data_IF_367326304682
#
_entry.id   IF_367326304682
#
_cell.length_a   1.000
_cell.length_b   1.000
_cell.length_c   1.000
_cell.angle_alpha   90.00
_cell.angle_beta   90.00
_cell.angle_gamma   90.00
#
_symmetry.space_group_name_H-M   'P 1'
#
loop_
_entity.id
_entity.type
_entity.pdbx_description
1 polymer ?
#
# COMPACT_ATOMS: atom_id res chain seq x y z
N UNK A 1 12.67 4.92 -18.15
CA UNK A 1 11.52 4.21 -18.09
C UNK A 1 11.04 2.98 -18.16
N UNK A 2 10.61 3.14 -17.08
CA UNK A 2 10.50 1.02 -16.95
C UNK A 2 9.05 0.92 -16.97
N UNK A 3 8.51 -0.14 -18.02
CA UNK A 3 7.04 -1.11 -17.38
C UNK A 3 7.12 -2.12 -16.33
N UNK A 4 6.11 -1.96 -15.74
CA UNK A 4 5.74 -2.59 -14.47
C UNK A 4 4.31 -3.11 -14.01
N UNK A 5 4.00 -4.37 -13.91
CA UNK A 5 2.70 -4.67 -13.32
C UNK A 5 2.60 -4.65 -12.04
N UNK A 6 2.29 -4.15 -11.48
CA UNK A 6 1.82 -4.40 -10.04
C UNK A 6 1.46 -5.83 -8.91
N UNK A 7 0.44 -6.37 -9.76
CA UNK A 7 0.17 -7.97 -10.00
C UNK A 7 1.42 -8.76 -9.86
N UNK A 8 2.60 -8.39 -10.47
CA UNK A 8 3.73 -9.02 -10.51
C UNK A 8 4.81 -8.95 -9.61
N UNK A 9 4.97 -8.97 -8.87
CA UNK A 9 6.20 -9.08 -7.52
C UNK A 9 7.53 -8.72 -8.31
N UNK A 10 7.75 -9.62 -8.84
CA UNK A 10 9.50 -9.91 -9.48
C UNK A 10 9.36 -8.65 -10.52
N UNK A 11 8.18 -8.04 -11.74
CA UNK A 11 8.49 -6.84 -12.24
C UNK A 11 8.74 -5.86 -11.32
N UNK A 12 8.22 -5.67 -10.18
CA UNK A 12 8.30 -4.62 -8.58
C UNK A 12 9.69 -4.46 -8.56
N UNK A 13 10.20 -5.76 -8.32
CA UNK A 13 11.72 -5.55 -7.70
C UNK A 13 12.37 -5.12 -8.71
N UNK A 14 12.21 -5.59 -10.21
CA UNK A 14 13.40 -4.73 -11.27
C UNK A 14 13.04 -3.73 -11.33
N UNK A 15 11.71 -3.40 -11.27
CA UNK A 15 11.33 -1.57 -11.36
C UNK A 15 12.32 -0.90 -10.20
N UNK A 16 12.17 -1.58 -8.78
CA UNK A 16 12.85 -0.69 -7.30
C UNK A 16 14.42 -0.69 -7.35
N UNK A 17 14.87 -1.83 -8.17
CA UNK A 17 16.47 -2.40 -8.01
C UNK A 17 17.04 -0.64 -8.63
N UNK A 18 17.80 -0.30 -7.17
CA UNK A 18 18.51 1.04 -7.17
C UNK A 18 17.89 1.99 -7.10
N UNK A 19 16.75 2.22 -6.51
CA UNK A 19 15.98 3.71 -6.24
C UNK A 19 16.10 3.14 -4.92
N UNK A 20 16.52 4.60 -4.51
CA UNK A 20 16.45 5.49 -2.50
C UNK A 20 15.25 5.24 -2.34
N UNK A 21 14.11 6.00 -3.10
CA UNK A 21 12.86 5.52 -2.53
C UNK A 21 11.83 5.60 -3.17
N UNK A 22 10.35 4.84 -2.61
CA UNK A 22 9.31 4.72 -3.39
C UNK A 22 7.87 5.10 -3.24
N UNK A 23 7.28 6.04 -3.95
CA UNK A 23 6.28 6.60 -3.23
C UNK A 23 5.33 5.62 -4.29
N UNK A 24 4.06 4.76 -3.71
CA UNK A 24 3.15 3.50 -3.63
C UNK A 24 1.89 4.00 -3.99
N UNK A 25 1.21 3.95 -4.92
CA UNK A 25 -0.13 4.15 -4.77
C UNK A 25 -0.73 2.49 -5.50
N UNK A 26 -2.29 2.38 -5.26
CA UNK A 26 -3.12 1.45 -5.73
C UNK A 26 -4.35 2.10 -6.43
N UNK A 27 -4.86 1.56 -7.18
CA UNK A 27 -6.32 1.92 -7.95
C UNK A 27 -7.11 0.63 -6.89
N UNK A 28 -8.05 1.02 -5.92
CA UNK A 28 -8.83 0.30 -5.71
C UNK A 28 -10.20 -0.09 -6.93
N UNK A 29 -10.59 1.00 -7.72
CA UNK A 29 -11.51 0.84 -8.59
C UNK A 29 -11.19 0.01 -9.77
N UNK A 30 -10.05 0.08 -10.22
CA UNK A 30 -9.21 -0.99 -11.04
C UNK A 30 -8.74 -2.15 -10.69
N UNK A 31 -8.95 -2.31 -8.93
CA UNK A 31 -8.39 -3.92 -8.56
C UNK A 31 -9.90 -4.97 -8.74
N UNK A 32 -9.60 -6.12 -8.81
CA UNK A 32 -10.92 -6.91 -8.64
C UNK A 32 -11.07 -6.73 -6.96
N UNK A 33 -12.25 -7.47 -6.11
CA UNK A 33 -12.22 -7.60 -4.60
C UNK A 33 -11.19 -7.84 -3.96
N UNK A 34 -10.45 -7.45 -3.43
CA UNK A 34 -9.14 -7.60 -2.52
C UNK A 34 -8.04 -7.51 -3.29
N UNK A 35 -8.25 -7.47 -4.59
CA UNK A 35 -6.70 -7.34 -5.64
C UNK A 35 -6.65 -6.02 -5.33
N UNK A 36 -6.39 -5.32 -4.87
CA UNK A 36 -5.66 -3.82 -4.23
C UNK A 36 -4.73 -4.22 -2.93
N UNK A 37 -5.50 -5.14 -1.79
CA UNK A 37 -4.37 -5.52 -0.68
C UNK A 37 -3.10 -6.01 -1.38
N UNK A 38 -3.56 -7.42 -2.33
CA UNK A 38 -2.33 -8.02 -3.11
C UNK A 38 -1.31 -7.11 -3.76
N UNK A 39 -1.96 -6.12 -4.22
CA UNK A 39 -1.25 -5.12 -5.08
C UNK A 39 0.14 -4.60 -4.18
N UNK A 40 -0.57 -3.74 -2.91
CA UNK A 40 0.00 -3.18 -2.45
C UNK A 40 1.17 -3.98 -1.35
N UNK A 41 1.00 -5.09 -0.91
CA UNK A 41 1.53 -5.89 -0.24
C UNK A 41 2.70 -6.21 -1.15
N UNK A 42 2.36 -6.79 -2.67
CA UNK A 42 3.75 -6.65 -3.50
C UNK A 42 4.68 -5.72 -4.02
N UNK A 43 3.81 -4.54 -3.56
CA UNK A 43 4.83 -3.63 -3.58
C UNK A 43 5.72 -3.13 -2.12
N UNK A 44 5.14 -3.46 -1.64
CA UNK A 44 6.21 -3.28 -0.27
C UNK A 44 7.31 -4.74 0.20
N UNK A 45 6.41 -5.40 -0.42
CA UNK A 45 7.57 -6.78 -0.12
C UNK A 45 8.69 -6.56 -1.45
N UNK A 46 8.57 -5.89 -2.43
CA UNK A 46 9.63 -5.90 -3.69
C UNK A 46 10.69 -4.74 -2.96
N UNK A 47 10.26 -3.63 -2.46
CA UNK A 47 10.78 -2.63 -1.84
C UNK A 47 11.82 -3.05 -0.56
N UNK A 48 11.34 -4.03 0.25
CA UNK A 48 12.08 -4.73 1.48
C UNK A 48 13.04 -5.36 0.56
N UNK A 49 12.86 -6.33 -0.18
CA UNK A 49 13.51 -7.35 -1.30
C UNK A 49 14.73 -6.82 -1.15
N UNK A 50 14.81 -5.18 -2.15
CA UNK A 50 15.56 -4.68 -3.04
C UNK A 50 16.50 -3.88 -2.06
N UNK A 51 15.82 -3.66 -0.66
CA UNK A 51 16.26 -2.87 -0.21
C UNK A 51 16.17 -1.03 0.06
N UNK A 52 15.15 -0.86 -0.90
CA UNK A 52 14.36 0.74 -0.29
C UNK A 52 14.79 1.49 0.70
N UNK A 53 15.35 2.50 0.64
CA UNK A 53 15.72 3.17 2.02
C UNK A 53 14.53 3.85 2.50
N UNK A 54 13.25 4.23 1.57
CA UNK A 54 12.23 5.22 2.40
C UNK A 54 11.13 4.98 1.35
N UNK A 55 9.83 4.12 2.20
CA UNK A 55 8.64 3.82 1.35
C UNK A 55 7.32 4.43 1.85
N UNK A 56 6.97 5.58 0.51
CA UNK A 56 6.04 6.07 1.42
C UNK A 56 4.65 5.48 0.45
N UNK A 57 3.43 5.52 1.13
CA UNK A 57 2.52 4.73 0.58
C UNK A 57 1.21 5.55 0.88
N UNK A 58 0.34 5.81 -0.23
CA UNK A 58 -1.10 6.63 -0.50
C UNK A 58 -2.54 5.63 0.03
N UNK A 59 -2.12 5.56 1.62
CA UNK A 59 -3.26 4.77 2.14
C UNK A 59 -4.31 5.22 3.01
N UNK A 60 -5.74 4.73 3.44
CA UNK A 60 -6.44 4.54 3.41
C UNK A 60 -6.33 4.32 4.96
N UNK A 61 -6.44 4.70 6.29
CA UNK A 61 -7.15 3.70 7.52
C UNK A 61 -8.08 2.52 7.36
N UNK A 62 -8.01 1.85 8.19
CA UNK A 62 -9.24 0.63 7.86
C UNK A 62 -10.47 1.17 8.97
N UNK A 63 -11.63 1.47 8.50
CA UNK A 63 -12.54 1.77 9.08
C UNK A 63 -13.23 0.84 9.83
N UNK A 64 -12.81 -0.84 9.47
CA UNK A 64 -13.41 -1.95 10.73
C UNK A 64 -13.15 -1.35 11.58
N UNK A 65 -11.53 -1.20 12.02
CA UNK A 65 -10.67 -1.09 12.60
C UNK A 65 -11.03 -0.08 13.87
N UNK A 66 -11.59 0.97 13.16
CA UNK A 66 -12.22 2.75 13.90
C UNK A 66 -13.38 2.29 15.04
N UNK A 67 -14.14 1.16 14.59
CA UNK A 67 -15.74 1.00 15.56
C UNK A 67 -15.12 0.03 16.74
N UNK A 68 -14.04 0.00 16.94
CA UNK A 68 -14.14 -0.73 18.43
C UNK A 68 -13.95 0.11 19.77
N UNK A 69 -13.82 1.08 19.27
CA UNK A 69 -13.79 2.04 20.67
C UNK A 69 -14.31 3.67 20.17
N UNK A 70 -15.68 3.39 20.56
CA UNK A 70 -16.25 4.82 20.23
C UNK A 70 -16.32 5.18 21.63
N UNK A 71 -15.75 6.19 21.49
CA UNK A 71 -16.53 7.63 22.28
C UNK A 71 -17.15 7.65 23.14
N UNK A 72 -17.19 7.23 24.43
CA UNK A 72 -17.87 7.87 26.27
C UNK A 72 -17.59 9.25 25.77
N UNK A 73 -18.39 10.15 24.76
CA UNK A 73 -18.33 11.90 25.16
C UNK A 73 -19.64 11.87 25.90
N UNK A 74 -19.45 12.52 26.54
CA UNK A 74 -20.90 12.97 27.69
C UNK A 74 -21.28 14.01 27.04
N UNK A 75 -22.53 13.82 26.25
CA UNK A 75 -23.56 14.47 25.67
C UNK A 75 -23.83 15.98 26.74
N UNK A 76 -23.17 16.83 26.95
CA UNK A 76 -23.52 17.74 27.42
C UNK A 76 -25.01 18.74 26.90
N UNK A 77 -26.19 18.46 26.86
CA UNK A 77 -27.68 19.13 26.66
C UNK A 77 -27.57 20.08 27.54
#
# INVERSE_FOLDING_TARGET
MVKCNINNREECCLAFTGAYGVFAITNYWNATDGGEYEQAFNLIEAARKVNVQHFITSGIPDTAAFEKNQFDLPLHS
#
